data_IF_353364715442
#
_entry.id   IF_353364715442
#
_cell.length_a   1.000
_cell.length_b   1.000
_cell.length_c   1.000
_cell.angle_alpha   90.00
_cell.angle_beta   90.00
_cell.angle_gamma   90.00
#
_symmetry.space_group_name_H-M   'P 1'
#
loop_
_entity.id
_entity.type
_entity.pdbx_description
1 polymer ?
#
# COMPACT_ATOMS: atom_id res chain seq x y z
N UNK A 1 -15.20 4.99 -18.81
CA UNK A 1 -13.86 5.43 -19.57
C UNK A 1 -13.22 4.27 -20.36
N UNK A 2 -12.86 4.75 -21.00
CA UNK A 2 -11.69 4.43 -22.21
C UNK A 2 -11.11 3.27 -21.71
N UNK A 3 -10.54 2.07 -21.99
CA UNK A 3 -9.00 1.42 -21.44
C UNK A 3 -7.59 2.15 -21.57
N UNK A 4 -7.89 2.96 -23.36
CA UNK A 4 -6.74 3.93 -23.46
C UNK A 4 -6.82 5.32 -22.45
N UNK A 5 -7.74 5.71 -21.72
CA UNK A 5 -7.75 6.57 -20.57
C UNK A 5 -7.15 6.54 -19.27
N UNK A 6 -7.50 5.59 -19.14
CA UNK A 6 -7.31 4.70 -18.08
C UNK A 6 -5.77 4.06 -17.82
N UNK A 7 -5.68 3.48 -18.41
CA UNK A 7 -4.11 3.56 -18.99
C UNK A 7 -2.76 4.85 -19.14
N UNK A 8 -3.78 5.81 -20.01
CA UNK A 8 -3.06 7.14 -19.89
C UNK A 8 -2.75 7.70 -18.61
N UNK A 9 -3.96 7.58 -17.49
CA UNK A 9 -4.09 8.33 -16.04
C UNK A 9 -3.12 7.40 -15.38
N UNK A 10 -2.74 5.91 -15.77
CA UNK A 10 -2.18 5.23 -14.80
C UNK A 10 -1.04 5.35 -14.85
N UNK A 11 0.20 5.75 -16.02
CA UNK A 11 0.91 6.12 -16.35
C UNK A 11 1.37 7.21 -15.58
N UNK A 12 0.19 8.35 -15.47
CA UNK A 12 0.90 9.58 -15.00
C UNK A 12 0.78 9.71 -13.52
N UNK A 13 -0.12 8.52 -12.82
CA UNK A 13 -0.23 8.40 -11.41
C UNK A 13 1.57 7.70 -11.36
N UNK A 14 2.33 8.56 -10.02
CA UNK A 14 3.35 8.52 -9.98
C UNK A 14 3.98 6.93 -9.61
N UNK A 15 5.19 6.45 -9.84
CA UNK A 15 5.03 4.94 -9.84
C UNK A 15 6.03 5.17 -8.41
N UNK A 16 6.86 6.63 -7.96
CA UNK A 16 7.96 6.80 -6.48
C UNK A 16 7.22 8.12 -5.55
N UNK A 17 7.16 7.66 -4.27
CA UNK A 17 6.42 8.38 -3.86
C UNK A 17 7.48 9.56 -4.32
N UNK A 18 7.33 11.30 -4.03
CA UNK A 18 8.17 12.65 -3.74
C UNK A 18 9.36 11.97 -2.77
N UNK A 19 10.77 11.77 -3.12
CA UNK A 19 11.17 11.87 -2.33
C UNK A 19 11.19 13.09 -1.05
N UNK A 20 11.07 13.07 -0.16
CA UNK A 20 11.38 13.51 0.77
C UNK A 20 12.41 13.46 1.66
N UNK A 21 13.44 14.31 0.96
CA UNK A 21 14.78 14.62 1.54
C UNK A 21 14.69 14.71 3.16
N UNK A 22 15.39 13.54 4.16
CA UNK A 22 15.25 13.59 5.80
C UNK A 22 16.30 14.64 5.44
N UNK A 23 15.52 15.86 6.23
CA UNK A 23 16.06 16.86 6.96
C UNK A 23 17.79 16.11 7.82
N UNK A 24 18.72 16.94 7.68
CA UNK A 24 19.92 16.21 7.47
C UNK A 24 20.49 16.33 8.93
N UNK A 25 19.36 15.92 10.48
CA UNK A 25 20.10 15.95 11.67
C UNK A 25 19.11 15.18 12.83
N UNK A 26 18.08 14.17 11.61
CA UNK A 26 17.82 13.28 12.60
C UNK A 26 18.54 11.85 12.67
N UNK A 27 19.07 11.03 14.27
CA UNK A 27 20.07 10.20 13.94
C UNK A 27 18.35 8.81 13.61
N UNK A 28 19.71 7.80 12.51
CA UNK A 28 19.01 6.71 11.65
C UNK A 28 17.44 5.94 12.59
N UNK A 29 16.43 6.55 12.97
CA UNK A 29 15.37 6.31 13.37
C UNK A 29 14.95 5.06 12.44
N UNK A 30 14.45 3.96 12.87
CA UNK A 30 13.92 2.78 12.04
C UNK A 30 12.84 2.98 11.67
N UNK A 31 12.71 3.15 10.37
CA UNK A 31 11.11 3.26 9.77
C UNK A 31 10.62 1.90 10.40
N UNK A 32 9.19 1.79 9.95
CA UNK A 32 8.65 0.87 10.60
C UNK A 32 7.54 0.81 8.95
N UNK A 33 7.27 -0.09 8.19
CA UNK A 33 6.61 -0.74 7.43
C UNK A 33 5.62 -2.46 8.10
N UNK A 34 3.64 -1.47 7.87
CA UNK A 34 2.89 -3.01 8.10
C UNK A 34 2.73 -3.26 6.95
N UNK A 35 2.58 -5.06 6.78
CA UNK A 35 2.38 -5.79 5.88
C UNK A 35 1.36 -6.29 6.15
N UNK A 36 0.30 -6.50 4.68
CA UNK A 36 -0.66 -6.96 4.94
C UNK A 36 -0.90 -7.09 3.26
N UNK A 37 -2.24 -8.29 3.42
CA UNK A 37 -2.76 -8.70 1.82
C UNK A 37 -4.04 -9.03 2.08
N UNK A 38 -5.15 -8.53 0.74
CA UNK A 38 -6.04 -8.56 0.42
C UNK A 38 -6.30 -9.48 -0.76
N UNK A 39 -7.49 -10.71 -0.71
CA UNK A 39 -7.67 -11.15 -2.61
C UNK A 39 -9.11 -9.75 -2.93
N UNK A 40 -8.64 -9.85 -3.91
CA UNK A 40 -9.78 -9.43 -4.87
C UNK A 40 -9.82 -10.73 -6.64
N UNK A 41 -10.61 -10.18 -7.13
CA UNK A 41 -10.61 -11.21 -8.24
C UNK A 41 -10.70 -10.56 -10.01
N UNK A 42 -10.37 -11.18 -11.10
CA UNK A 42 -10.11 -10.53 -12.37
C UNK A 42 -10.86 -11.72 -13.23
N UNK A 43 -12.22 -11.09 -14.00
CA UNK A 43 -13.29 -11.45 -14.48
C UNK A 43 -14.40 -12.13 -13.76
N UNK A 44 -13.85 -13.04 -13.19
CA UNK A 44 -14.70 -14.00 -12.23
C UNK A 44 -14.16 -14.07 -10.73
N UNK A 45 -14.95 -14.38 -9.73
CA UNK A 45 -14.23 -14.67 -8.34
C UNK A 45 -13.65 -15.94 -8.14
N UNK A 46 -13.51 -17.17 -9.04
CA UNK A 46 -12.71 -17.75 -8.94
C UNK A 46 -11.37 -17.74 -9.25
N UNK A 47 -11.33 -16.98 -10.05
CA UNK A 47 -9.79 -16.23 -10.69
C UNK A 47 -9.41 -15.22 -9.36
N UNK A 48 -9.21 -15.71 -8.29
CA UNK A 48 -8.32 -14.85 -7.22
C UNK A 48 -7.24 -14.50 -7.75
N UNK A 49 -7.16 -13.48 -7.23
CA UNK A 49 -5.77 -12.32 -6.80
C UNK A 49 -5.40 -11.38 -6.00
N UNK A 50 -4.51 -11.51 -5.35
CA UNK A 50 -4.38 -11.35 -4.00
C UNK A 50 -3.01 -9.74 -4.22
N UNK A 51 -3.31 -8.14 -3.71
CA UNK A 51 -3.21 -7.51 -3.61
C UNK A 51 -2.33 -7.48 -2.27
N UNK A 52 -1.09 -7.64 -2.90
CA UNK A 52 -0.15 -7.08 -0.92
C UNK A 52 0.23 -5.51 -1.10
N UNK A 53 0.18 -5.41 0.14
CA UNK A 53 0.71 -3.68 0.32
C UNK A 53 1.36 -3.85 1.45
N UNK A 54 2.28 -3.08 1.21
CA UNK A 54 3.49 -2.61 2.29
C UNK A 54 3.21 -0.70 2.75
N UNK A 55 2.93 -0.61 3.80
CA UNK A 55 1.80 0.94 4.29
C UNK A 55 3.33 1.17 5.57
N UNK A 56 3.76 2.41 5.12
CA UNK A 56 4.68 3.25 5.99
C UNK A 56 4.03 3.88 7.25
N UNK A 57 3.85 3.48 8.76
CA UNK A 57 3.37 4.01 9.58
C UNK A 57 3.70 5.46 9.49
N UNK A 58 4.44 6.29 9.68
CA UNK A 58 4.63 7.27 9.80
C UNK A 58 3.17 8.31 9.18
N UNK A 59 4.12 8.02 7.89
CA UNK A 59 3.33 8.52 7.24
C UNK A 59 1.88 8.00 6.20
N UNK A 60 1.31 7.00 7.05
CA UNK A 60 0.26 6.03 6.70
C UNK A 60 -0.07 5.95 5.11
N UNK A 61 1.37 6.11 3.93
CA UNK A 61 1.57 5.92 2.71
C UNK A 61 1.60 4.07 2.37
N UNK A 62 1.12 3.92 1.49
CA UNK A 62 1.99 2.80 0.29
C UNK A 62 3.13 2.99 -0.44
N UNK A 63 3.85 2.22 0.28
CA UNK A 63 5.64 2.32 -0.26
C UNK A 63 6.20 1.54 -1.41
N UNK A 64 5.13 0.25 -1.36
CA UNK A 64 4.89 -0.90 -2.05
C UNK A 64 4.23 -1.59 -2.09
N UNK A 65 3.58 -2.11 -3.38
CA UNK A 65 2.25 -3.06 -3.47
C UNK A 65 2.80 -4.09 -4.68
N UNK A 66 2.02 -5.06 -4.86
CA UNK A 66 2.55 -6.02 -5.93
C UNK A 66 0.88 -7.30 -5.73
N UNK A 67 0.68 -7.19 -7.15
CA UNK A 67 -0.40 -8.59 -7.99
C UNK A 67 0.52 -9.54 -7.78
N UNK A 68 -0.67 -10.53 -7.12
CA UNK A 68 -0.12 -12.23 -7.31
C UNK A 68 -0.67 -13.30 -6.55
N UNK A 69 -0.45 -14.59 -6.26
CA UNK A 69 -0.91 -15.65 -5.46
C UNK A 69 -0.30 -14.75 -3.75
N UNK A 70 -1.38 -15.93 -2.95
CA UNK A 70 -1.29 -15.66 -1.57
C UNK A 70 0.15 -16.67 -1.14
N UNK A 71 1.45 -16.78 -1.36
CA UNK A 71 2.51 -17.02 -1.60
C UNK A 71 3.97 -16.60 -1.42
N UNK A 72 4.98 -16.86 -0.84
CA UNK A 72 6.21 -16.59 -0.29
C UNK A 72 6.96 -16.00 -1.57
N UNK A 73 6.10 -16.69 -2.96
CA UNK A 73 7.41 -16.12 -3.96
C UNK A 73 6.33 -14.30 -4.44
N UNK A 74 5.44 -14.50 -3.78
CA UNK A 74 4.58 -12.62 -4.07
C UNK A 74 5.12 -12.01 -3.02
N UNK A 75 5.16 -11.89 -1.51
CA UNK A 75 5.52 -11.52 -0.41
C UNK A 75 7.49 -11.59 -0.80
N UNK A 76 7.96 -12.26 -1.53
CA UNK A 76 9.62 -11.93 -1.82
C UNK A 76 9.49 -10.45 -3.17
N UNK A 77 8.57 -10.47 -3.94
CA UNK A 77 8.33 -9.89 -5.15
C UNK A 77 8.18 -8.30 -4.06
N UNK A 78 6.88 -8.42 -2.95
CA UNK A 78 6.88 -7.10 -1.92
C UNK A 78 8.11 -6.73 -1.59
N UNK A 79 8.80 -7.24 -1.36
CA UNK A 79 10.11 -7.03 -0.43
C UNK A 79 10.95 -6.18 -1.42
N UNK A 80 11.23 -6.82 -2.72
CA UNK A 80 11.53 -6.25 -3.68
C UNK A 80 11.56 -5.27 -4.50
N UNK A 81 10.28 -4.57 -4.27
CA UNK A 81 9.84 -3.85 -4.93
C UNK A 81 9.83 -2.61 -3.82
N UNK A 82 10.17 -2.91 -2.27
CA UNK A 82 10.08 -1.92 -1.72
C UNK A 82 11.94 -0.84 -1.87
N UNK A 83 11.77 -0.28 -1.64
CA UNK A 83 13.07 0.95 -2.08
C UNK A 83 13.96 0.85 -0.74
N UNK A 84 15.70 0.97 -0.99
CA UNK A 84 16.49 -0.07 -0.62
C UNK A 84 16.65 0.87 0.88
N UNK A 85 16.31 1.64 0.97
CA UNK A 85 16.12 2.50 2.53
C UNK A 85 15.18 1.79 3.55
N UNK A 86 14.21 1.23 2.75
CA UNK A 86 13.48 0.04 3.84
C UNK A 86 13.89 -1.01 3.95
N UNK A 87 14.42 -1.47 2.92
CA UNK A 87 14.86 -2.59 3.15
C UNK A 87 16.00 -2.98 3.55
N UNK A 88 16.90 -1.94 4.16
CA UNK A 88 18.40 -1.68 5.21
C UNK A 88 17.59 -1.17 6.90
N UNK A 89 17.12 -0.12 6.96
CA UNK A 89 16.75 0.04 7.91
C UNK A 89 15.20 0.30 8.03
N UNK A 90 14.51 -0.66 8.74
CA UNK A 90 13.26 -0.88 8.71
C UNK A 90 12.43 -2.31 9.20
N UNK A 91 11.84 -1.78 10.24
CA UNK A 91 10.75 -3.13 10.57
C UNK A 91 9.80 -3.50 10.34
N UNK A 92 9.45 -4.86 9.66
CA UNK A 92 8.43 -5.22 8.91
C UNK A 92 7.23 -5.63 10.26
N UNK A 93 6.28 -4.93 10.25
CA UNK A 93 5.18 -5.89 11.22
C UNK A 93 4.20 -6.83 9.99
N UNK A 94 3.87 -7.53 10.51
CA UNK A 94 3.04 -8.49 9.51
C UNK A 94 2.24 -9.66 10.22
N UNK A 95 0.65 -10.03 10.01
CA UNK A 95 0.11 -10.89 10.51
C UNK A 95 1.12 -12.35 10.64
N UNK A 96 0.42 -13.85 10.93
CA UNK A 96 0.85 -14.78 11.20
C UNK A 96 1.07 -15.70 10.02
N UNK A 97 0.92 -15.18 9.19
CA UNK A 97 1.00 -15.84 7.68
C UNK A 97 2.11 -16.44 7.10
N UNK A 98 2.74 -17.20 7.28
CA UNK A 98 4.12 -17.82 7.05
C UNK A 98 4.93 -17.39 6.00
N UNK A 99 3.97 -17.29 5.03
CA UNK A 99 5.07 -16.85 3.57
C UNK A 99 5.80 -15.21 3.83
N UNK A 100 5.30 -14.43 5.08
CA UNK A 100 6.19 -13.52 5.44
C UNK A 100 7.49 -14.10 5.91
N UNK A 101 7.64 -14.71 6.78
CA UNK A 101 8.74 -15.64 7.42
C UNK A 101 9.52 -16.09 6.50
N UNK A 102 9.34 -16.46 5.37
CA UNK A 102 10.21 -17.82 4.26
C UNK A 102 10.80 -16.37 3.67
N UNK A 103 9.97 -15.15 2.94
CA UNK A 103 10.40 -14.20 2.28
C UNK A 103 11.21 -13.17 2.98
N UNK A 104 10.82 -12.43 4.23
CA UNK A 104 11.91 -11.16 4.54
C UNK A 104 12.44 -11.57 5.41
N UNK A 105 13.72 -11.10 5.59
CA UNK A 105 15.16 -11.00 6.42
C UNK A 105 14.32 -11.28 8.19
N UNK A 106 15.08 -12.33 8.69
CA UNK A 106 14.28 -12.89 10.03
C UNK A 106 14.55 -11.23 11.29
N UNK A 107 16.10 -11.18 11.24
CA UNK A 107 16.02 -9.96 12.13
C UNK A 107 14.83 -8.73 12.26
N UNK A 108 14.53 -8.10 11.05
CA UNK A 108 13.65 -7.08 11.44
C UNK A 108 12.21 -7.01 11.30
N UNK A 109 11.93 -8.63 10.77
CA UNK A 109 10.38 -9.24 10.87
C UNK A 109 9.47 -9.27 12.33
N UNK A 110 8.76 -8.78 12.01
CA UNK A 110 7.68 -8.82 13.73
C UNK A 110 6.70 -9.38 13.45
N UNK A 111 5.97 -10.82 13.19
CA UNK A 111 4.97 -11.24 12.89
C UNK A 111 4.47 -11.13 14.55
N UNK A 112 2.98 -10.39 14.32
CA UNK A 112 2.48 -10.25 15.81
C UNK A 112 0.90 -10.96 15.14
N UNK A 113 0.62 -11.39 16.59
CA UNK A 113 -1.20 -12.07 16.46
C UNK A 113 -2.26 -10.40 16.07
N UNK A 114 -3.27 -10.58 15.01
CA UNK A 114 -4.19 -9.36 14.89
C UNK A 114 -4.83 -8.27 16.49
N UNK A 115 -4.45 -9.43 17.17
CA UNK A 115 -5.27 -8.79 18.45
C UNK A 115 -4.61 -8.12 18.87
N UNK A 116 -2.98 -7.38 18.62
CA UNK A 116 -2.09 -6.83 19.58
C UNK A 116 -2.17 -5.37 18.92
N UNK A 117 -3.09 -5.49 17.31
CA UNK A 117 -3.62 -3.83 16.58
C UNK A 117 -2.08 -3.93 15.86
N UNK A 118 -1.04 -3.91 15.61
CA UNK A 118 0.29 -3.81 14.90
C UNK A 118 0.20 -3.65 13.96
N UNK A 119 -0.95 -3.51 12.82
CA UNK A 119 -1.15 -3.70 11.18
C UNK A 119 -2.93 -3.33 11.23
N UNK A 120 -2.66 -2.12 12.25
CA UNK A 120 -4.11 -1.69 12.44
C UNK A 120 -4.39 -0.30 11.32
N UNK A 121 -2.89 0.21 10.80
CA UNK A 121 -2.76 0.95 9.83
C UNK A 121 -3.14 0.48 8.50
N UNK A 122 -2.21 -0.53 7.69
CA UNK A 122 -2.62 -1.54 6.72
C UNK A 122 -4.14 -2.00 6.48
N UNK A 123 -4.57 -2.56 7.85
CA UNK A 123 -6.37 -3.03 7.78
C UNK A 123 -6.98 -1.55 7.21
N UNK A 124 -6.76 -0.51 8.40
CA UNK A 124 -7.63 0.55 7.60
C UNK A 124 -7.36 1.22 6.34
N UNK A 125 -6.16 0.77 6.14
CA UNK A 125 -5.95 1.28 4.45
C UNK A 125 -6.84 0.12 3.45
N UNK A 126 -6.45 -0.74 3.85
CA UNK A 126 -7.49 -2.34 3.39
C UNK A 126 -8.76 -1.67 3.11
N UNK A 127 -9.57 -1.34 4.48
CA UNK A 127 -11.15 -1.30 4.35
C UNK A 127 -11.37 0.12 3.75
N UNK A 128 -10.53 1.07 3.98
CA UNK A 128 -10.64 2.86 2.47
C UNK A 128 -10.31 2.03 1.32
N UNK A 129 -9.69 1.52 1.09
CA UNK A 129 -9.19 0.89 -0.56
C UNK A 129 -10.40 -0.24 -1.00
N UNK A 130 -11.43 -0.79 -0.29
CA UNK A 130 -12.41 -1.09 -0.85
C UNK A 130 -13.37 0.00 -0.90
N UNK A 131 -13.72 0.35 0.21
CA UNK A 131 -14.57 1.66 -0.18
C UNK A 131 -14.69 2.86 -1.20
N UNK A 132 -13.36 3.00 -2.04
CA UNK A 132 -12.87 3.49 -2.95
C UNK A 132 -12.18 3.40 -4.51
N UNK A 133 -12.14 2.14 -4.59
CA UNK A 133 -11.92 1.46 -5.23
C UNK A 133 -12.94 -0.01 -5.98
N UNK A 134 -14.05 0.22 -6.54
CA UNK A 134 -14.78 -0.84 -6.96
C UNK A 134 -14.15 -2.38 -7.08
N UNK A 135 -13.25 -1.83 -8.04
CA UNK A 135 -12.52 -3.57 -8.13
C UNK A 135 -11.73 -3.70 -6.80
N UNK A 136 -12.11 -4.00 -6.03
CA UNK A 136 -11.61 -4.50 -4.76
C UNK A 136 -12.38 -5.02 -3.57
N UNK A 137 -14.28 -4.18 -4.05
CA UNK A 137 -15.39 -4.65 -3.22
C UNK A 137 -15.46 -6.43 -4.23
N UNK A 138 -15.67 -7.68 -2.65
CA UNK A 138 -15.78 -8.78 -3.16
C UNK A 138 -17.17 -8.58 -3.93
N UNK A 139 -18.66 -8.26 -3.83
CA UNK A 139 -19.84 -8.41 -4.13
C UNK A 139 -20.37 -6.84 -5.10
N UNK A 140 -19.32 -6.93 -6.22
CA UNK A 140 -19.85 -5.73 -7.23
C UNK A 140 -19.54 -6.02 -8.85
N UNK A 141 -20.39 -5.45 -9.58
CA UNK A 141 -19.85 -5.81 -10.68
C UNK A 141 -18.92 -4.84 -11.15
N UNK A 142 -18.35 -4.09 -10.53
CA UNK A 142 -17.65 -3.24 -11.07
C UNK A 142 -15.85 -4.12 -11.08
N UNK A 143 -15.94 -5.61 -11.78
CA UNK A 143 -14.77 -5.99 -11.74
C UNK A 143 -13.98 -5.53 -13.18
N UNK A 144 -12.58 -5.99 -13.03
CA UNK A 144 -11.77 -5.73 -14.08
C UNK A 144 -11.60 -6.90 -14.76
N UNK A 145 -12.01 -6.97 -15.91
CA UNK A 145 -11.60 -8.12 -17.02
C UNK A 145 -10.39 -8.83 -17.45
N UNK A 146 -9.34 -7.46 -17.32
CA UNK A 146 -8.15 -8.51 -17.65
C UNK A 146 -7.37 -8.07 -16.40
N UNK A 147 -5.84 -8.49 -15.97
CA UNK A 147 -5.03 -8.03 -15.12
C UNK A 147 -4.25 -7.22 -15.31
N UNK A 148 -4.18 -6.17 -16.18
CA UNK A 148 -3.23 -5.19 -16.62
C UNK A 148 -4.80 -3.85 -16.31
N UNK A 149 -5.83 -4.38 -16.36
CA UNK A 149 -6.72 -3.49 -15.87
C UNK A 149 -6.89 -3.44 -15.07
N UNK A 150 -7.05 -4.26 -13.91
CA UNK A 150 -6.86 -4.33 -12.76
C UNK A 150 -5.88 -3.74 -11.97
N UNK A 151 -4.51 -3.75 -12.26
CA UNK A 151 -3.43 -3.07 -12.07
C UNK A 151 -3.42 -1.59 -12.47
N UNK A 152 -3.89 -1.32 -13.28
CA UNK A 152 -4.25 -0.13 -13.91
C UNK A 152 -5.05 0.95 -12.53
N UNK A 153 -5.89 0.16 -12.33
CA UNK A 153 -7.13 0.78 -11.24
C UNK A 153 -6.84 0.71 -10.27
N UNK A 154 -5.86 0.18 -9.81
CA UNK A 154 -5.35 -0.28 -8.24
C UNK A 154 -4.14 0.97 -7.86
N UNK A 155 -3.53 1.20 -9.33
CA UNK A 155 -2.04 1.93 -9.28
C UNK A 155 -2.73 3.72 -8.90
N UNK A 156 -4.29 4.05 -9.59
CA UNK A 156 -4.63 4.74 -9.62
C UNK A 156 -5.42 5.31 -8.19
N UNK A 157 -5.91 4.28 -7.91
CA UNK A 157 -6.49 4.26 -6.62
C UNK A 157 -5.30 4.31 -4.92
N UNK A 158 -4.32 3.72 -5.35
CA UNK A 158 -2.99 3.80 -4.49
C UNK A 158 -2.70 5.17 -4.74
N UNK A 159 -2.25 5.70 -5.85
CA UNK A 159 -1.71 6.88 -6.10
C UNK A 159 -2.69 8.09 -5.35
N UNK A 160 -4.49 8.13 -5.36
CA UNK A 160 -5.54 8.98 -4.69
C UNK A 160 -4.99 8.92 -3.59
N UNK A 161 -4.78 7.68 -2.66
CA UNK A 161 -5.11 7.71 -1.30
C UNK A 161 -3.49 8.40 -0.37
N UNK A 162 -2.26 8.03 -1.62
CA UNK A 162 -1.12 8.91 -1.31
C UNK A 162 -1.06 10.06 -1.12
N UNK A 163 -1.80 10.83 -1.44
CA UNK A 163 -1.79 12.30 -1.86
C UNK A 163 -2.62 12.41 -1.04
N UNK A 164 -3.67 11.80 -0.50
CA UNK A 164 -4.87 12.76 0.87
C UNK A 164 -3.95 12.81 2.28
N UNK A 165 -2.76 11.66 2.32
CA UNK A 165 -2.16 11.51 3.38
C UNK A 165 -0.66 12.48 3.51
N UNK A 166 -0.65 13.42 2.10
CA UNK A 166 0.03 14.50 2.48
C UNK A 166 -0.76 15.67 2.84
N UNK A 167 -0.31 16.39 4.63
CA UNK A 167 -1.05 17.23 5.15
C UNK A 167 -0.72 18.67 3.75
N UNK A 168 -1.70 18.82 2.75
CA UNK A 168 -1.55 20.52 1.84
C UNK A 168 -1.29 21.58 2.96
N UNK A 169 -0.03 22.01 2.87
CA UNK A 169 0.54 22.72 3.45
C UNK A 169 -0.55 24.13 3.61
N UNK A 170 -1.29 24.26 2.83
CA UNK A 170 -2.36 25.65 2.54
C UNK A 170 -3.24 25.14 3.94
N UNK A 171 -3.70 23.88 4.74
CA UNK A 171 -4.55 23.89 5.94
C UNK A 171 -3.66 24.40 7.25
N UNK A 172 -2.71 24.25 7.15
CA UNK A 172 -2.04 25.07 8.80
C UNK A 172 -2.26 26.13 8.68
N UNK A 173 -2.32 27.12 7.23
CA UNK A 173 -2.14 28.62 7.50
C UNK A 173 -3.65 29.50 7.58
N UNK A 174 -5.05 28.41 7.14
CA UNK A 174 -6.09 28.61 7.59
C UNK A 174 -6.95 28.50 9.18
N UNK A 175 -5.95 27.70 9.72
CA UNK A 175 -6.65 27.67 11.51
C UNK A 175 -6.49 28.80 12.18
N UNK A 176 -5.45 29.79 11.69
CA UNK A 176 -4.61 30.87 12.47
C UNK A 176 -5.41 32.18 11.90
N UNK A 177 -6.22 32.40 11.25
CA UNK A 177 -7.15 33.14 11.00
C UNK A 177 -8.81 33.72 11.42
N UNK A 178 -9.27 32.68 12.42
CA UNK A 178 -10.26 32.64 13.21
C UNK A 178 -9.97 32.60 14.90
N UNK A 179 -8.99 33.65 14.87
CA UNK A 179 -9.03 34.13 16.45
C UNK A 179 -8.72 35.46 16.67
N UNK A 180 -10.54 36.44 16.33
CA UNK A 180 -10.63 37.00 16.91
C UNK A 180 -11.79 37.81 17.46
#
# INVERSE_FOLDING_TARGET
MTVAKLAKKARQASPALPHLRPKKTQRKRWETLELDEMWTFVGRKRRKVWLWLAVERASRRVVAWVLGRRDAATARRLWQALLKRYRRHCWYFTDLFPAYAQALPAGPLRPCPKSEGQTNIVEALNYSSRQRCGVLVRKSCSFSKSLPMHAARIKICIDQLNRKTIPTQTTAQKIWFFRF
#
